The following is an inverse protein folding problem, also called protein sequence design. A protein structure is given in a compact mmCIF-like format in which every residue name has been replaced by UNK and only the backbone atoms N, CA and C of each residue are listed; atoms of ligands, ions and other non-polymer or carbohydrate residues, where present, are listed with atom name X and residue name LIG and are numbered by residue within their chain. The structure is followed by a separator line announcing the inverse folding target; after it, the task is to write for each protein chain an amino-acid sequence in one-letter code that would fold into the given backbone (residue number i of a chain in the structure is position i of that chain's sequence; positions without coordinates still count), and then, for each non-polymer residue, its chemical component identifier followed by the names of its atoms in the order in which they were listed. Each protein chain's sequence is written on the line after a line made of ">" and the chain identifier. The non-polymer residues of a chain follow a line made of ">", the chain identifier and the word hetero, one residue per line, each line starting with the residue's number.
data_IF_748527665287
#
_entry.id   IF_748527665287
#
_cell.length_a   1.000
_cell.length_b   1.000
_cell.length_c   1.000
_cell.angle_alpha   90.00
_cell.angle_beta   90.00
_cell.angle_gamma   90.00
#
_symmetry.space_group_name_H-M   'P 1'
#
loop_
_entity.id
_entity.type
_entity.pdbx_description
1 polymer ?
#
# COMPACT_ATOMS: atom_id res chain seq x y z
N UNK A 1 -9.50 15.21 -2.10
CA UNK A 1 -9.29 14.01 -2.60
C UNK A 1 -8.68 13.92 -3.98
N UNK A 2 -7.03 13.21 -3.62
CA UNK A 2 -6.31 13.15 -4.89
C UNK A 2 -6.77 12.31 -6.00
N UNK A 3 -6.28 12.83 -7.08
CA UNK A 3 -6.73 11.77 -8.46
C UNK A 3 -5.26 11.97 -8.76
N UNK A 4 -5.18 10.23 -9.44
CA UNK A 4 -3.77 10.55 -9.79
C UNK A 4 -4.28 9.08 -11.62
N UNK A 5 -3.34 9.62 -12.41
CA UNK A 5 -3.53 9.09 -13.32
C UNK A 5 -2.35 8.33 -13.75
N UNK A 6 -2.12 6.63 -14.09
CA UNK A 6 -0.74 5.97 -14.10
C UNK A 6 -1.54 5.27 -15.01
N UNK A 7 0.01 4.32 -15.38
CA UNK A 7 0.09 3.63 -16.77
C UNK A 7 -0.80 2.33 -16.19
N UNK A 8 -1.40 1.60 -17.12
CA UNK A 8 -2.36 0.49 -16.45
C UNK A 8 -1.44 -0.86 -16.21
N UNK A 9 -1.13 -1.11 -14.89
CA UNK A 9 0.22 -1.91 -14.49
C UNK A 9 -0.62 -3.50 -15.71
N UNK A 10 0.86 -4.25 -16.28
CA UNK A 10 0.57 -5.47 -16.58
C UNK A 10 1.48 -6.61 -15.95
N UNK A 11 0.25 -7.58 -15.32
CA UNK A 11 0.44 -8.45 -14.56
C UNK A 11 0.94 -9.61 -14.95
N UNK A 12 2.10 -9.83 -15.95
CA UNK A 12 2.75 -10.15 -16.31
C UNK A 12 4.61 -9.78 -16.39
N UNK A 13 4.27 -8.30 -16.29
CA UNK A 13 5.63 -8.16 -16.22
C UNK A 13 5.28 -7.05 -15.00
N UNK A 14 4.86 -6.91 -13.74
CA UNK A 14 4.64 -6.10 -12.60
C UNK A 14 5.84 -4.84 -12.39
N UNK A 15 5.23 -4.19 -12.78
CA UNK A 15 5.87 -2.53 -12.27
C UNK A 15 6.65 -2.82 -10.74
N UNK A 16 7.99 -1.82 -10.78
CA UNK A 16 8.39 -2.02 -9.33
C UNK A 16 7.51 -1.20 -8.37
N UNK A 17 7.66 -1.72 -7.12
CA UNK A 17 6.92 -0.87 -5.93
C UNK A 17 7.78 -0.28 -5.06
N UNK A 18 9.13 -0.56 -4.96
CA UNK A 18 9.89 0.61 -4.24
C UNK A 18 10.57 1.39 -4.84
N UNK A 19 9.65 1.61 -6.13
CA UNK A 19 10.76 3.14 -6.89
C UNK A 19 9.55 3.76 -7.70
N UNK A 20 9.58 5.17 -7.60
CA UNK A 20 8.02 6.20 -8.46
C UNK A 20 8.80 7.16 -8.47
N UNK A 21 7.72 8.07 -9.16
CA UNK A 21 7.77 9.50 -9.06
C UNK A 21 6.71 9.97 -7.91
N UNK A 22 7.06 11.17 -6.66
CA UNK A 22 6.48 11.33 -5.55
C UNK A 22 5.50 12.34 -6.13
N UNK A 23 5.78 12.76 -6.71
CA UNK A 23 4.42 14.37 -7.53
C UNK A 23 3.55 13.53 -8.16
N UNK A 24 4.13 12.37 -9.90
CA UNK A 24 2.78 12.32 -10.18
C UNK A 24 2.21 10.58 -9.98
N UNK A 25 3.04 10.02 -8.93
CA UNK A 25 2.30 8.68 -8.69
C UNK A 25 1.59 8.34 -7.44
N UNK A 26 0.78 7.82 -6.89
CA UNK A 26 -0.09 7.64 -5.84
C UNK A 26 0.71 6.77 -4.95
N UNK A 27 1.22 7.24 -3.64
CA UNK A 27 2.09 6.49 -2.77
C UNK A 27 1.35 6.33 -0.81
N UNK A 28 2.15 5.94 -0.62
CA UNK A 28 1.73 5.66 1.07
C UNK A 28 3.05 6.25 1.84
N UNK A 29 3.56 7.14 1.86
CA UNK A 29 4.38 8.02 3.21
C UNK A 29 3.95 7.69 4.61
N UNK A 30 5.32 6.87 5.07
CA UNK A 30 4.38 6.42 6.61
C UNK A 30 6.35 6.44 7.41
N UNK A 31 6.30 7.36 8.31
CA UNK A 31 6.94 7.58 9.40
C UNK A 31 7.42 6.47 10.30
N UNK A 32 7.82 5.71 10.71
CA UNK A 32 8.13 4.57 11.50
C UNK A 32 8.99 4.52 13.23
N UNK A 33 8.30 4.92 13.85
CA UNK A 33 8.88 5.55 15.28
C UNK A 33 10.15 4.84 15.55
N UNK A 34 9.97 3.34 15.62
CA UNK A 34 11.02 2.55 16.20
C UNK A 34 10.82 1.27 15.22
N UNK A 35 10.66 1.21 13.84
CA UNK A 35 10.56 0.23 13.19
C UNK A 35 9.30 -0.89 13.07
N UNK A 36 9.68 -1.61 12.36
CA UNK A 36 8.53 -3.28 12.21
C UNK A 36 8.97 -3.96 11.77
N UNK A 37 9.13 -5.25 12.39
CA UNK A 37 9.45 -6.33 11.40
C UNK A 37 8.66 -7.19 10.07
N UNK A 38 7.37 -6.07 10.37
CA UNK A 38 6.28 -6.90 9.40
C UNK A 38 5.23 -5.43 9.18
N UNK A 39 4.88 -5.35 7.91
CA UNK A 39 4.00 -3.86 7.26
C UNK A 39 3.30 -4.39 6.28
N UNK A 40 2.04 -4.99 6.72
CA UNK A 40 0.67 -5.54 5.52
C UNK A 40 0.19 -3.88 5.39
N UNK A 41 0.13 -3.72 4.20
CA UNK A 41 -0.94 -2.95 3.44
C UNK A 41 -1.76 -3.31 2.53
N UNK A 42 -2.96 -2.95 2.67
CA UNK A 42 -4.27 -3.24 2.35
C UNK A 42 -5.09 -2.47 1.29
N UNK A 43 -5.52 -2.64 0.32
CA UNK A 43 -6.29 -2.09 -0.94
C UNK A 43 -7.81 -2.19 -0.25
N UNK A 44 -8.68 -1.21 0.29
CA UNK A 44 -9.89 -0.65 0.27
C UNK A 44 -10.69 -0.20 -0.78
N UNK A 45 -11.43 -0.65 -0.76
CA UNK A 45 -12.61 0.65 -1.58
C UNK A 45 -13.86 0.56 -0.59
N UNK A 46 -14.21 2.08 0.04
CA UNK A 46 -15.11 2.01 0.87
C UNK A 46 -14.22 1.39 2.15
N UNK A 47 -15.29 0.51 2.56
CA UNK A 47 -15.11 -0.57 3.73
C UNK A 47 -14.62 -1.73 3.18
N UNK A 48 -14.77 -2.10 1.69
CA UNK A 48 -14.44 -3.38 1.30
C UNK A 48 -12.82 -3.66 1.43
N UNK A 49 -12.35 -4.82 1.39
CA UNK A 49 -11.14 -5.30 1.69
C UNK A 49 -10.96 -5.69 0.29
N UNK A 50 -10.05 -5.25 -0.58
CA UNK A 50 -10.05 -5.63 -2.56
C UNK A 50 -8.77 -6.69 -1.64
N UNK A 51 -7.81 -6.66 -0.95
CA UNK A 51 -6.77 -7.16 -0.87
C UNK A 51 -5.26 -6.53 -0.88
N UNK A 52 -4.46 -7.18 -0.32
CA UNK A 52 -2.98 -7.01 -0.19
C UNK A 52 -2.53 -6.10 -1.22
N UNK A 53 -1.80 -5.13 -1.30
CA UNK A 53 -1.17 -4.19 -2.38
C UNK A 53 0.00 -4.92 -2.71
N UNK A 54 0.01 -4.55 -3.93
CA UNK A 54 1.57 -5.42 -4.76
C UNK A 54 2.72 -4.94 -4.14
N UNK A 55 3.42 -5.86 -3.70
CA UNK A 55 4.86 -5.49 -2.86
C UNK A 55 4.92 -6.11 -1.41
N UNK A 56 3.14 -5.89 -0.58
CA UNK A 56 2.82 -6.14 0.71
C UNK A 56 3.19 -7.80 0.84
N UNK A 57 3.46 -8.16 1.37
CA UNK A 57 4.22 -6.98 2.85
C UNK A 57 5.47 -6.63 2.53
N UNK A 58 5.70 -5.41 3.41
CA UNK A 58 6.86 -4.94 3.88
C UNK A 58 7.36 -5.79 4.77
N UNK A 59 9.26 -6.42 5.03
CA UNK A 59 9.77 -6.60 5.57
C UNK A 59 10.38 -6.03 6.37
N UNK A 60 11.09 -5.92 7.83
CA UNK A 60 12.14 -5.03 8.59
C UNK A 60 12.29 -3.78 8.03
N UNK A 61 10.98 -3.30 7.56
CA UNK A 61 11.18 -1.39 7.81
C UNK A 61 12.17 -0.44 8.85
N UNK A 62 12.98 -0.39 8.60
CA UNK A 62 14.08 0.73 10.07
C UNK A 62 12.96 1.41 10.39
N UNK A 63 13.19 2.07 11.24
CA UNK A 63 12.65 3.56 12.32
C UNK A 63 13.21 4.37 10.67
N UNK A 64 11.98 5.59 10.80
CA UNK A 64 12.71 6.38 10.27
C UNK A 64 11.11 6.55 8.89
N UNK A 65 11.61 7.32 7.96
CA UNK A 65 10.30 7.26 7.01
C UNK A 65 11.12 5.93 5.79
N UNK A 66 9.90 5.87 5.34
CA UNK A 66 9.01 4.69 4.23
C UNK A 66 8.30 4.90 3.70
N UNK A 67 8.63 4.85 1.93
CA UNK A 67 7.36 5.35 1.05
C UNK A 67 7.15 3.80 0.30
N UNK A 68 6.20 3.25 -0.23
CA UNK A 68 5.33 2.46 -0.91
C UNK A 68 4.77 3.18 -2.06
N UNK A 69 4.96 2.45 -3.17
CA UNK A 69 4.42 2.97 -4.39
C UNK A 69 2.98 2.01 -4.44
N UNK A 70 2.13 2.77 -5.33
CA UNK A 70 0.79 2.38 -5.55
C UNK A 70 1.00 2.20 -6.96
N UNK A 71 1.12 0.92 -7.64
CA UNK A 71 1.10 0.45 -9.27
C UNK A 71 -0.46 0.21 -9.65
N UNK A 72 -1.60 0.09 -9.08
CA UNK A 72 -2.67 0.08 -9.54
C UNK A 72 -2.94 -1.69 -9.61
N UNK A 73 -1.77 -2.69 -8.84
CA UNK A 73 -1.97 -3.82 -9.00
C UNK A 73 -2.21 -4.22 -7.24
N UNK A 74 -2.86 -5.39 -7.03
CA UNK A 74 -2.77 -6.35 -5.88
C UNK A 74 -1.51 -7.24 -5.85
N UNK A 75 -1.34 -7.82 -4.64
CA UNK A 75 -0.36 -9.10 -4.71
C UNK A 75 -0.72 -10.36 -5.13
N UNK A 76 -1.65 -10.59 -5.83
CA UNK A 76 -2.38 -11.91 -6.36
C UNK A 76 -2.14 -11.55 -7.91
N UNK A 77 -1.77 -10.53 -8.48
CA UNK A 77 -2.37 -9.82 -9.92
C UNK A 77 -3.24 -9.11 -10.22
N UNK A 78 -4.43 -9.19 -9.50
CA UNK A 78 -5.30 -8.36 -9.65
C UNK A 78 -5.25 -6.80 -10.22
N UNK A 79 -5.55 -6.64 -11.77
CA UNK A 79 -5.51 -5.00 -11.42
C UNK A 79 -7.02 -4.37 -11.00
N UNK A 80 -6.43 -3.36 -10.38
CA UNK A 80 -7.49 -2.41 -9.74
C UNK A 80 -8.30 -1.88 -11.33
N UNK A 81 -9.36 -1.90 -10.82
CA UNK A 81 -9.99 -0.86 -11.95
C UNK A 81 -10.00 0.65 -11.63
N UNK A 82 -10.45 1.80 -12.83
CA UNK A 82 -10.67 3.03 -12.38
C UNK A 82 -11.42 2.95 -11.18
N UNK A 83 -10.86 4.15 -10.14
CA UNK A 83 -12.16 4.61 -8.75
C UNK A 83 -11.39 4.93 -7.99
N UNK A 84 -11.70 4.94 -6.62
CA UNK A 84 -11.79 5.77 -4.99
C UNK A 84 -11.11 4.69 -4.57
N UNK A 85 -10.25 4.36 -3.88
CA UNK A 85 -9.35 3.58 -3.23
C UNK A 85 -9.07 4.05 -1.90
N UNK A 86 -8.49 3.82 -0.57
CA UNK A 86 -8.27 4.09 0.25
C UNK A 86 -7.45 2.68 0.90
N UNK A 87 -6.08 2.88 1.68
CA UNK A 87 -5.22 1.96 2.10
C UNK A 87 -5.10 1.53 3.73
N UNK A 88 -5.22 0.55 4.23
CA UNK A 88 -4.85 0.12 5.56
C UNK A 88 -3.63 -0.45 5.88
N UNK A 89 -2.97 0.38 6.78
CA UNK A 89 -1.41 -0.06 6.65
C UNK A 89 -1.14 -0.44 8.46
N UNK A 90 -0.96 -2.11 8.14
CA UNK A 90 -1.13 -2.60 9.81
C UNK A 90 0.89 -2.87 10.07
N UNK A 91 1.61 -1.58 11.16
CA UNK A 91 2.35 -2.21 11.20
C UNK A 91 2.76 -3.55 12.41
N UNK A 92 3.56 -4.16 12.24
CA UNK A 92 3.57 -5.25 13.96
C UNK A 92 4.44 -4.34 14.63
N UNK A 93 4.20 -4.62 16.29
CA UNK A 93 5.15 -4.02 17.16
C UNK A 93 6.07 -4.94 17.57
N UNK A 94 6.84 -3.92 17.76
CA UNK A 94 7.85 -4.77 18.12
C UNK A 94 7.98 -6.17 19.40
N UNK A 95 8.93 -7.00 19.19
CA UNK A 95 8.36 -8.55 19.90
C UNK A 95 6.92 -8.51 19.79
N UNK A 96 6.13 -8.15 19.08
CA UNK A 96 4.31 -8.47 18.44
C UNK A 96 4.04 -9.76 17.93
N UNK A 97 2.93 -10.67 18.11
CA UNK A 97 3.13 -11.73 17.27
C UNK A 97 1.87 -11.52 16.32
N UNK A 98 2.13 -11.57 15.77
CA UNK A 98 1.39 -11.61 14.02
C UNK A 98 -0.01 -12.30 13.95
N UNK A 99 -0.08 -13.32 15.32
CA UNK A 99 -1.38 -13.58 14.94
C UNK A 99 -2.69 -12.79 16.23
N UNK A 100 -1.95 -11.74 16.35
CA UNK A 100 -2.94 -10.85 17.64
C UNK A 100 -3.40 -9.73 17.19
N UNK A 101 -3.95 -9.25 16.74
CA UNK A 101 -4.90 -7.95 16.38
C UNK A 101 -4.39 -6.98 17.21
N UNK A 102 -4.13 -7.08 18.54
CA UNK A 102 -3.69 -6.19 19.48
C UNK A 102 -2.35 -5.62 19.45
N UNK A 103 -1.28 -6.70 19.03
CA UNK A 103 -0.02 -6.26 18.60
C UNK A 103 0.42 -5.97 17.45
N UNK A 104 -0.62 -5.26 16.25
CA UNK A 104 -0.55 -4.09 15.43
C UNK A 104 -1.07 -2.79 15.57
N UNK A 105 -0.47 -1.90 14.68
CA UNK A 105 -0.80 -0.66 14.97
C UNK A 105 -1.28 -0.84 13.61
N UNK A 106 -2.67 -0.12 13.15
CA UNK A 106 -3.27 0.02 12.37
C UNK A 106 -4.19 1.57 12.30
N UNK A 107 -3.83 2.22 10.93
CA UNK A 107 -3.88 3.17 10.35
C UNK A 107 -4.66 3.06 9.00
N UNK A 108 -5.51 3.52 8.70
CA UNK A 108 -6.55 3.53 7.38
C UNK A 108 -6.23 5.38 6.89
N UNK A 109 -5.92 5.05 5.53
CA UNK A 109 -5.50 6.52 5.09
C UNK A 109 -6.46 6.81 4.61
N UNK A 110 -6.78 8.46 3.53
CA UNK A 110 -7.70 9.45 3.05
C UNK A 110 -8.01 8.46 1.85
N UNK A 111 -8.81 8.89 1.00
CA UNK A 111 -9.23 7.89 -0.20
C UNK A 111 -8.66 8.93 -0.83
N UNK A 112 -7.98 8.46 -1.71
CA UNK A 112 -7.93 8.68 -3.54
C UNK A 112 -8.07 8.16 -4.59
N UNK A 113 -8.01 8.61 -6.03
CA UNK A 113 -8.65 8.03 -7.00
C UNK A 113 -7.67 7.84 -7.73
N UNK A 114 -7.65 6.82 -8.67
CA UNK A 114 -7.03 5.74 -9.76
C UNK A 114 -7.91 6.11 -11.31
N UNK A 115 -6.78 7.00 -12.27
CA UNK A 115 -7.35 6.43 -13.69
C UNK A 115 -6.17 6.00 -14.46
N UNK A 116 -6.58 5.43 -15.36
CA UNK A 116 -5.56 4.86 -16.01
C UNK A 116 -5.27 5.61 -17.33
N UNK A 117 -3.71 6.25 -17.94
CA UNK A 117 -3.91 6.64 -18.87
C UNK A 117 -4.11 5.75 -20.18
N UNK A 118 -4.84 6.45 -21.18
CA UNK A 118 -5.22 6.19 -22.52
C UNK A 118 -3.91 5.48 -23.05
#
# INVERSE_FOLDING_TARGET
>A
MAHYTIARPDPANPPATDEGDQGSQPNVYMTLLVGSALVHIDVLRGEEEMGSLAGSPQVYLPRGDSRVFISGLLADGTVLEEGSYSLRVKALRIFGDEEKDEDWDVVKTVEFGIKYAS
#
